data_IF_167189933084
#
_entry.id   IF_167189933084
#
_cell.length_a   1.000
_cell.length_b   1.000
_cell.length_c   1.000
_cell.angle_alpha   90.00
_cell.angle_beta   90.00
_cell.angle_gamma   90.00
#
_symmetry.space_group_name_H-M   'P 1'
#
loop_
_entity.id
_entity.type
_entity.pdbx_description
1 polymer ?
#
# COMPACT_ATOMS: atom_id res chain seq x y z
N UNK A 1 8.24 -24.30 -29.58
CA UNK A 1 8.92 -23.45 -29.04
C UNK A 1 8.57 -21.96 -29.51
N UNK A 2 7.49 -21.56 -29.17
CA UNK A 2 7.20 -20.13 -29.32
C UNK A 2 7.12 -19.52 -28.32
N UNK A 3 7.99 -18.24 -28.43
CA UNK A 3 8.09 -17.12 -27.29
C UNK A 3 7.25 -16.41 -27.51
N UNK A 4 5.92 -16.51 -26.43
CA UNK A 4 4.86 -15.25 -26.68
C UNK A 4 5.55 -14.23 -26.45
N UNK A 5 5.32 -13.14 -27.50
CA UNK A 5 5.98 -11.66 -27.42
C UNK A 5 4.70 -11.14 -26.15
N UNK A 6 5.37 -10.78 -25.57
CA UNK A 6 5.09 -9.79 -24.48
C UNK A 6 4.29 -8.93 -25.25
N UNK A 7 2.71 -8.87 -25.34
CA UNK A 7 2.80 -7.34 -25.60
C UNK A 7 2.67 -6.47 -24.41
N UNK A 8 2.66 -5.05 -24.52
CA UNK A 8 2.88 -4.00 -23.97
C UNK A 8 1.35 -4.42 -23.04
N UNK A 9 0.30 -4.36 -23.48
CA UNK A 9 -1.09 -4.73 -22.93
C UNK A 9 -0.74 -5.83 -21.83
N UNK A 10 -0.18 -6.91 -21.90
CA UNK A 10 0.12 -8.15 -21.28
C UNK A 10 0.64 -7.96 -19.81
N UNK A 11 1.58 -7.12 -19.63
CA UNK A 11 2.49 -6.41 -18.85
C UNK A 11 1.79 -5.44 -17.81
N UNK A 12 0.64 -4.62 -18.50
CA UNK A 12 0.13 -3.55 -17.52
C UNK A 12 -1.16 -4.62 -16.71
N UNK A 13 -1.82 -5.49 -17.91
CA UNK A 13 -2.80 -6.40 -16.97
C UNK A 13 -1.90 -7.16 -15.92
N UNK A 14 -0.91 -8.17 -16.40
CA UNK A 14 -0.71 -8.59 -15.29
C UNK A 14 -0.37 -8.03 -13.86
N UNK A 15 0.33 -6.47 -14.01
CA UNK A 15 0.24 -5.62 -13.15
C UNK A 15 -0.43 -5.15 -12.65
N UNK A 16 -1.75 -4.87 -13.13
CA UNK A 16 -2.66 -4.39 -12.85
C UNK A 16 -3.32 -5.18 -11.83
N UNK A 17 -3.84 -6.76 -11.95
CA UNK A 17 -3.84 -7.49 -11.64
C UNK A 17 -3.42 -7.79 -10.15
N UNK A 18 -1.92 -7.78 -10.15
CA UNK A 18 -1.19 -8.32 -8.85
C UNK A 18 -1.36 -6.64 -7.79
N UNK A 19 -1.46 -5.89 -7.80
CA UNK A 19 -2.11 -4.62 -7.44
C UNK A 19 -3.50 -4.55 -6.89
N UNK A 20 -4.32 -5.22 -7.74
CA UNK A 20 -5.61 -5.29 -7.09
C UNK A 20 -6.39 -6.72 -6.20
N UNK A 21 -5.52 -7.43 -6.08
CA UNK A 21 -5.33 -9.01 -5.58
C UNK A 21 -4.77 -8.98 -4.62
N UNK A 22 -4.53 -7.56 -3.69
CA UNK A 22 -3.64 -7.31 -2.31
C UNK A 22 -5.04 -7.86 -1.22
N UNK A 23 -4.21 -8.65 -0.02
CA UNK A 23 -5.06 -8.99 1.03
C UNK A 23 -5.28 -7.95 2.10
N UNK A 24 -5.73 -8.41 3.13
CA UNK A 24 -6.11 -7.03 4.10
C UNK A 24 -4.50 -7.73 5.34
N UNK A 25 -3.91 -6.85 5.81
CA UNK A 25 -2.69 -7.12 6.21
C UNK A 25 -3.33 -6.92 8.08
N UNK A 26 -3.71 -7.77 9.26
CA UNK A 26 -3.72 -7.21 10.53
C UNK A 26 -2.03 -7.35 11.14
N UNK A 27 -1.97 -6.47 12.00
CA UNK A 27 -0.59 -6.47 12.60
C UNK A 27 -0.68 -5.40 13.93
N UNK A 28 0.20 -6.06 14.75
CA UNK A 28 0.56 -5.10 15.95
C UNK A 28 1.77 -4.95 16.14
N UNK A 29 1.95 -3.61 17.06
CA UNK A 29 3.14 -3.15 17.67
C UNK A 29 3.28 -3.59 19.07
N UNK A 30 4.28 -3.70 19.52
CA UNK A 30 4.43 -3.92 20.96
C UNK A 30 5.98 -3.56 21.16
N UNK A 31 5.76 -2.95 22.42
CA UNK A 31 7.24 -2.40 23.01
C UNK A 31 6.76 -1.95 24.28
N UNK A 32 7.91 -0.97 25.41
CA UNK A 32 7.95 -0.94 26.55
C UNK A 32 7.45 0.90 26.20
N UNK A 33 6.87 1.51 27.00
CA UNK A 33 6.84 3.06 27.41
C UNK A 33 8.20 3.54 27.30
N UNK A 34 7.86 4.69 25.59
CA UNK A 34 8.56 5.50 25.18
C UNK A 34 9.28 4.94 23.85
N UNK A 35 9.22 3.65 23.37
CA UNK A 35 9.79 2.52 22.31
C UNK A 35 8.95 3.20 21.09
N UNK A 36 8.34 4.65 21.27
CA UNK A 36 7.83 4.36 19.68
C UNK A 36 7.08 4.09 18.99
N UNK A 37 6.35 3.74 19.57
CA UNK A 37 5.16 2.93 19.06
C UNK A 37 4.16 3.65 18.08
N UNK A 38 3.87 4.25 18.80
CA UNK A 38 3.14 5.39 18.22
C UNK A 38 3.10 6.68 16.92
N UNK A 39 4.90 6.53 16.75
CA UNK A 39 5.47 7.49 16.47
C UNK A 39 5.34 6.63 14.98
N UNK A 40 5.75 5.02 14.83
CA UNK A 40 5.93 4.40 13.94
C UNK A 40 4.13 4.50 13.41
N UNK A 41 3.51 4.00 13.80
CA UNK A 41 1.91 4.12 13.09
C UNK A 41 1.88 5.42 12.99
N UNK A 42 2.23 6.38 13.35
CA UNK A 42 1.98 8.05 12.77
C UNK A 42 2.79 8.12 11.59
N UNK A 43 3.71 7.61 11.55
CA UNK A 43 4.70 7.59 10.42
C UNK A 43 3.92 6.47 9.47
N UNK A 44 3.41 5.31 9.38
CA UNK A 44 3.82 4.78 8.30
C UNK A 44 1.88 5.12 7.68
N UNK A 45 0.84 5.56 8.78
CA UNK A 45 -0.03 6.61 8.35
C UNK A 45 0.02 7.35 7.01
N UNK A 46 1.12 8.61 7.48
CA UNK A 46 1.69 9.66 6.66
C UNK A 46 2.05 9.14 5.57
N UNK A 47 2.71 8.74 5.31
CA UNK A 47 3.92 7.80 4.39
C UNK A 47 3.08 7.45 3.51
N UNK A 48 1.91 5.98 3.96
CA UNK A 48 1.10 5.48 3.11
C UNK A 48 -0.03 6.14 2.51
N UNK A 49 -0.02 7.76 2.34
CA UNK A 49 -1.00 8.35 1.42
C UNK A 49 -2.59 8.18 2.01
N UNK A 50 -2.70 7.34 3.36
CA UNK A 50 -4.12 6.90 3.67
C UNK A 50 -4.72 8.33 4.17
N UNK A 51 -4.06 9.57 4.09
CA UNK A 51 -4.97 10.79 4.42
C UNK A 51 -4.53 11.67 2.96
N UNK A 52 -4.91 11.57 1.85
CA UNK A 52 -5.30 11.61 1.07
C UNK A 52 -6.47 11.40 0.35
N UNK A 53 -7.56 12.38 0.70
CA UNK A 53 -8.49 12.92 0.26
C UNK A 53 -9.99 13.45 0.48
N UNK A 54 -10.28 12.74 1.40
CA UNK A 54 -11.93 12.79 2.04
C UNK A 54 -11.54 14.58 2.87
N UNK A 55 -10.61 14.47 3.48
CA UNK A 55 -10.65 15.78 4.39
C UNK A 55 -10.27 17.50 3.50
N UNK A 56 -9.37 16.56 2.23
CA UNK A 56 -9.20 18.67 1.72
C UNK A 56 -10.55 19.29 1.02
N UNK A 57 -11.55 18.72 1.00
CA UNK A 57 -12.70 18.95 0.22
C UNK A 57 -13.64 19.97 1.63
N UNK A 58 -13.01 20.10 2.57
CA UNK A 58 -13.86 20.65 3.46
C UNK A 58 -13.36 22.05 3.87
N UNK A 59 -12.12 22.51 3.39
CA UNK A 59 -11.22 23.77 3.89
C UNK A 59 -11.67 24.73 2.75
#
# INVERSE_FOLDING_TARGET
MTLAMATPDTNLDLWLAQQTDKSLLRFLTCGSVDDGKSTLIGRLLYDSQLILDDQLASL
#
